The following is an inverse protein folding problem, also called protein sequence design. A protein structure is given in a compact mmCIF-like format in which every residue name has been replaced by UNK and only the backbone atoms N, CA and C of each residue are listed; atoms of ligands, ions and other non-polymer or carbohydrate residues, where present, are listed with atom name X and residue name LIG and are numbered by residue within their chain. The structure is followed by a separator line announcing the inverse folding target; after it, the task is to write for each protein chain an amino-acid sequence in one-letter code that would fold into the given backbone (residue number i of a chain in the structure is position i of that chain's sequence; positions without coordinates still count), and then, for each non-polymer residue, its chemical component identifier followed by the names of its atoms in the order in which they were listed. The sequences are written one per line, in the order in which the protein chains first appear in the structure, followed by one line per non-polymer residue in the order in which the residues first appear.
data_IF_512692868800
#
_entry.id   IF_512692868800
#
_cell.length_a   1.000
_cell.length_b   1.000
_cell.length_c   1.000
_cell.angle_alpha   90.00
_cell.angle_beta   90.00
_cell.angle_gamma   90.00
#
_symmetry.space_group_name_H-M   'P 1'
#
loop_
_entity.id
_entity.type
_entity.pdbx_description
1 polymer ?
#
# COMPACT_ATOMS: atom_id res chain seq x y z
N UNK A 1 -3.67 47.48 -36.14
CA UNK A 1 -2.34 47.33 -34.85
C UNK A 1 -3.79 47.60 -33.89
N UNK A 2 -4.85 47.49 -33.78
CA UNK A 2 -5.75 46.92 -32.74
C UNK A 2 -6.54 45.80 -33.12
N UNK A 3 -6.03 44.99 -33.98
CA UNK A 3 -6.26 43.24 -33.86
C UNK A 3 -5.82 42.27 -32.99
N UNK A 4 -4.75 42.87 -32.86
CA UNK A 4 -3.42 41.80 -32.25
C UNK A 4 -4.00 41.74 -30.85
N UNK A 5 -3.77 43.09 -30.29
CA UNK A 5 -4.83 42.68 -28.62
C UNK A 5 -5.79 42.30 -27.74
N UNK A 6 -6.31 41.53 -28.78
CA UNK A 6 -7.30 40.84 -28.19
C UNK A 6 -7.41 39.51 -27.78
N UNK A 7 -6.33 39.11 -29.05
CA UNK A 7 -6.49 37.47 -28.61
C UNK A 7 -5.34 37.31 -27.35
N UNK A 8 -5.09 37.59 -27.17
CA UNK A 8 -3.47 37.59 -26.18
C UNK A 8 -4.88 37.40 -24.64
N UNK A 9 -5.21 38.35 -24.25
CA UNK A 9 -6.15 38.39 -23.25
C UNK A 9 -7.34 37.44 -23.08
N UNK A 10 -7.68 36.83 -24.27
CA UNK A 10 -8.77 35.80 -23.81
C UNK A 10 -8.12 34.05 -23.47
N UNK A 11 -6.90 33.86 -24.10
CA UNK A 11 -5.91 33.41 -24.25
C UNK A 11 -5.50 32.69 -22.59
N UNK A 12 -5.08 33.90 -21.87
CA UNK A 12 -4.83 34.22 -20.59
C UNK A 12 -5.80 34.39 -19.49
N UNK A 13 -6.78 34.34 -19.80
CA UNK A 13 -8.32 34.35 -19.48
C UNK A 13 -8.88 32.58 -19.08
N UNK A 14 -8.76 31.97 -20.45
CA UNK A 14 -9.05 30.82 -20.47
C UNK A 14 -7.83 29.65 -19.56
N UNK A 15 -7.05 30.45 -19.20
CA UNK A 15 -5.90 29.34 -18.87
C UNK A 15 -6.02 29.51 -17.25
N UNK A 16 -6.37 30.74 -16.45
CA UNK A 16 -6.90 30.62 -15.25
C UNK A 16 -8.36 29.94 -14.73
N UNK A 17 -9.09 29.91 -15.47
CA UNK A 17 -10.72 29.51 -15.60
C UNK A 17 -10.30 27.54 -15.18
N UNK A 18 -9.44 27.18 -15.67
CA UNK A 18 -9.05 25.61 -15.96
C UNK A 18 -9.28 24.99 -14.97
N UNK A 19 -8.11 25.18 -13.54
CA UNK A 19 -7.59 24.60 -13.01
C UNK A 19 -8.36 24.67 -11.36
N UNK A 20 -9.64 23.22 -11.07
CA UNK A 20 -9.95 23.55 -10.02
C UNK A 20 -9.52 24.18 -8.92
N UNK A 21 -10.10 24.00 -7.59
CA UNK A 21 -9.69 24.77 -6.44
C UNK A 21 -9.00 23.87 -5.28
N UNK A 22 -9.31 22.63 -5.73
CA UNK A 22 -9.19 21.29 -4.94
C UNK A 22 -8.02 20.19 -5.64
N UNK A 23 -7.79 19.43 -4.95
CA UNK A 23 -7.19 18.28 -5.10
C UNK A 23 -7.41 17.46 -4.48
N UNK A 24 -7.99 16.10 -4.49
CA UNK A 24 -8.44 14.97 -3.84
C UNK A 24 -7.58 13.96 -3.83
N UNK A 25 -7.58 13.85 -2.68
CA UNK A 25 -6.31 12.54 -2.36
C UNK A 25 -6.93 11.47 -1.55
N UNK A 26 -7.02 10.19 -2.35
CA UNK A 26 -7.76 8.95 -2.28
C UNK A 26 -6.93 8.16 -1.36
N UNK A 27 -6.61 7.60 -0.09
CA UNK A 27 -5.82 7.00 0.97
C UNK A 27 -6.77 6.10 1.37
N UNK A 28 -6.37 4.54 0.72
CA UNK A 28 -7.18 3.68 1.02
C UNK A 28 -5.85 2.30 1.98
N UNK A 29 -6.06 2.88 3.04
CA UNK A 29 -5.28 2.30 4.36
C UNK A 29 -5.91 1.00 3.78
N UNK A 30 -4.82 0.22 5.24
CA UNK A 30 -5.28 -1.41 5.67
C UNK A 30 -6.40 -1.36 6.42
N UNK A 31 -6.76 -0.56 7.25
CA UNK A 31 -7.97 -0.76 7.95
C UNK A 31 -8.72 0.44 7.87
N UNK A 32 -9.05 1.31 7.00
CA UNK A 32 -9.69 2.28 7.05
C UNK A 32 -9.40 3.12 5.28
N UNK A 33 -10.74 3.45 4.61
CA UNK A 33 -10.58 4.37 3.34
C UNK A 33 -10.85 5.69 3.78
N UNK A 34 -9.84 6.59 3.51
CA UNK A 34 -9.72 8.43 3.22
C UNK A 34 -9.81 8.82 2.28
N UNK A 35 -10.36 10.52 2.37
CA UNK A 35 -10.77 10.88 1.44
C UNK A 35 -10.17 12.64 1.85
N UNK A 36 -9.73 13.24 1.41
CA UNK A 36 -8.71 14.48 1.97
C UNK A 36 -8.82 15.38 0.86
N UNK A 37 -9.62 16.82 1.42
CA UNK A 37 -9.53 17.68 -0.44
C UNK A 37 -8.30 18.81 0.18
N UNK A 38 -7.42 19.01 -0.39
CA UNK A 38 -6.41 20.09 -0.31
C UNK A 38 -6.74 20.98 -1.19
N UNK A 39 -6.31 22.27 -0.70
CA UNK A 39 -6.47 23.43 -1.60
C UNK A 39 -5.27 24.07 -2.51
N UNK A 40 -4.88 25.14 -2.95
CA UNK A 40 -3.68 24.92 -4.08
C UNK A 40 -2.69 25.49 -2.99
N UNK A 41 -2.84 25.76 -1.71
CA UNK A 41 -1.64 26.50 -0.71
C UNK A 41 -1.08 25.03 0.23
N UNK A 42 -1.85 23.90 -0.57
CA UNK A 42 -1.79 22.50 0.34
C UNK A 42 -2.10 22.42 1.44
N UNK A 43 -3.42 23.35 2.48
CA UNK A 43 -4.37 23.14 3.37
C UNK A 43 -5.05 22.27 3.38
N UNK A 44 -5.46 21.33 4.51
CA UNK A 44 -6.62 20.25 4.09
C UNK A 44 -7.66 21.15 4.56
N UNK A 45 -8.58 21.18 3.53
CA UNK A 45 -10.23 21.58 3.51
C UNK A 45 -11.30 20.79 3.70
N UNK A 46 -10.99 19.87 3.86
CA UNK A 46 -12.04 18.45 4.11
C UNK A 46 -11.78 17.32 4.30
N UNK A 47 -12.19 16.38 5.09
CA UNK A 47 -11.40 14.92 5.25
C UNK A 47 -12.91 14.39 5.71
N UNK A 48 -12.98 13.17 5.25
CA UNK A 48 -13.93 12.06 5.62
C UNK A 48 -13.01 10.56 5.42
N UNK A 49 -13.14 9.84 6.59
CA UNK A 49 -12.52 8.40 6.81
C UNK A 49 -14.05 7.79 7.46
N UNK A 50 -13.58 6.02 6.84
CA UNK A 50 -14.24 4.82 7.11
C UNK A 50 -13.72 4.26 7.60
N UNK A 51 -13.73 3.09 8.42
CA UNK A 51 -13.35 1.93 8.60
C UNK A 51 -14.16 0.98 7.83
N UNK A 52 -13.10 -0.55 7.69
CA UNK A 52 -14.09 -1.76 6.43
C UNK A 52 -13.49 -2.78 7.39
N UNK A 53 -14.41 -3.99 6.70
CA UNK A 53 -14.02 -5.47 7.70
C UNK A 53 -12.68 -6.18 7.76
N UNK A 54 -12.22 -6.25 8.95
CA UNK A 54 -10.79 -7.22 8.36
C UNK A 54 -11.64 -8.59 8.37
N UNK A 55 -11.09 -9.61 7.73
CA UNK A 55 -11.66 -11.01 7.43
C UNK A 55 -10.34 -12.02 7.57
N UNK A 56 -10.63 -12.72 9.18
CA UNK A 56 -9.45 -13.63 9.53
C UNK A 56 -9.96 -15.52 9.17
N UNK A 57 -9.79 -15.79 7.80
CA UNK A 57 -10.47 -17.21 7.96
C UNK A 57 -9.45 -17.86 8.43
N UNK A 58 -8.33 -18.41 8.81
CA UNK A 58 -7.73 -18.71 9.05
C UNK A 58 -6.44 -18.17 9.91
N UNK A 59 -5.39 -19.50 11.04
CA UNK A 59 -4.70 -18.48 11.68
C UNK A 59 -3.27 -17.87 10.60
N UNK A 60 -2.92 -16.72 10.38
CA UNK A 60 -2.22 -15.86 9.83
C UNK A 60 -2.76 -15.51 8.14
N UNK A 61 -3.90 -15.53 8.24
CA UNK A 61 -4.55 -15.08 7.25
C UNK A 61 -5.44 -14.11 7.14
N UNK A 62 -5.09 -13.32 6.21
CA UNK A 62 -5.57 -11.48 6.23
C UNK A 62 -6.40 -11.62 4.89
N UNK A 63 -7.66 -11.30 4.89
CA UNK A 63 -8.44 -10.40 4.04
C UNK A 63 -9.20 -9.17 4.10
N UNK A 64 -9.73 -8.87 2.79
CA UNK A 64 -10.54 -7.73 2.71
C UNK A 64 -11.43 -8.08 1.54
N UNK A 65 -12.67 -7.38 1.56
CA UNK A 65 -13.88 -7.65 0.69
C UNK A 65 -13.83 -6.47 -0.25
N UNK A 66 -13.20 -6.79 -1.46
CA UNK A 66 -12.73 -5.79 -2.63
C UNK A 66 -13.60 -4.63 -2.45
N UNK A 67 -15.27 -5.23 -2.67
CA UNK A 67 -16.67 -4.06 -3.12
C UNK A 67 -16.45 -3.77 -1.67
N UNK A 68 -16.21 -3.57 -0.66
CA UNK A 68 -16.32 -2.66 0.83
C UNK A 68 -15.15 -1.86 0.44
N UNK A 69 -13.66 -2.35 0.40
CA UNK A 69 -12.88 -1.15 -0.28
C UNK A 69 -13.66 -0.20 -1.27
N UNK A 70 -14.12 -0.79 -2.35
CA UNK A 70 -14.00 0.16 -3.86
C UNK A 70 -15.30 1.44 -2.94
N UNK A 71 -16.83 0.61 -2.28
CA UNK A 71 -17.57 0.97 -2.23
C UNK A 71 -17.41 2.24 -0.57
N UNK A 72 -16.21 2.27 0.63
CA UNK A 72 -16.06 2.74 1.28
C UNK A 72 -15.65 4.28 0.31
N UNK A 73 -14.49 3.72 0.24
CA UNK A 73 -13.65 4.80 -0.95
C UNK A 73 -14.87 5.76 -1.92
N UNK A 74 -15.11 5.28 -2.12
CA UNK A 74 -16.18 6.23 -2.79
C UNK A 74 -17.05 7.13 -1.89
N UNK A 75 -17.92 6.33 -1.23
CA UNK A 75 -18.45 6.78 0.04
C UNK A 75 -17.23 8.34 0.88
N UNK A 76 -16.36 8.14 1.22
CA UNK A 76 -15.50 9.04 1.71
C UNK A 76 -15.13 10.32 1.02
N UNK A 77 -15.21 9.74 -0.30
CA UNK A 77 -15.01 10.80 -1.42
C UNK A 77 -16.08 11.99 -1.37
N UNK A 78 -17.52 11.26 -1.85
CA UNK A 78 -18.68 12.00 -1.61
C UNK A 78 -18.95 12.41 -0.51
N UNK A 79 -18.26 12.14 0.10
CA UNK A 79 -18.75 12.76 2.11
C UNK A 79 -17.84 13.98 2.07
N UNK A 80 -16.79 13.57 1.89
CA UNK A 80 -15.79 15.11 2.05
C UNK A 80 -16.19 16.01 1.03
N UNK A 81 -16.23 15.68 -0.07
CA UNK A 81 -16.80 16.77 -0.93
C UNK A 81 -17.99 17.50 -0.64
N UNK A 82 -19.17 16.69 0.04
CA UNK A 82 -20.42 17.30 0.30
C UNK A 82 -20.00 18.21 1.80
N UNK A 83 -19.24 17.76 2.37
CA UNK A 83 -18.53 18.31 3.99
C UNK A 83 -18.57 20.05 3.27
N UNK A 84 -18.07 20.45 2.14
CA UNK A 84 -17.92 21.77 1.76
C UNK A 84 -18.17 22.62 0.58
N UNK A 85 -19.00 21.30 -0.02
CA UNK A 85 -20.02 21.88 -0.99
C UNK A 85 -19.59 21.62 -2.69
N UNK A 86 -18.29 21.02 -2.37
CA UNK A 86 -17.30 20.78 -3.36
C UNK A 86 -17.78 20.06 -4.89
N UNK A 87 -18.21 20.84 -5.74
CA UNK A 87 -18.73 20.51 -7.28
C UNK A 87 -17.88 19.51 -7.96
N UNK A 88 -17.89 18.92 -8.50
CA UNK A 88 -17.06 18.16 -9.38
C UNK A 88 -15.98 18.84 -10.48
N UNK A 89 -16.41 20.55 -11.07
CA UNK A 89 -15.36 21.23 -11.76
C UNK A 89 -14.54 22.00 -10.33
N UNK A 90 -14.67 21.84 -9.05
CA UNK A 90 -14.07 22.44 -8.45
C UNK A 90 -12.33 21.82 -8.20
N UNK A 91 -12.53 20.43 -8.65
CA UNK A 91 -11.51 19.59 -8.64
C UNK A 91 -10.73 19.34 -9.49
N UNK A 92 -8.78 19.61 -9.46
CA UNK A 92 -8.36 19.85 -10.67
C UNK A 92 -8.15 17.98 -10.87
N UNK A 93 -8.05 17.64 -9.74
CA UNK A 93 -7.40 15.87 -10.37
C UNK A 93 -7.79 14.92 -8.82
N UNK A 94 -7.35 13.67 -9.33
CA UNK A 94 -7.29 12.68 -8.25
C UNK A 94 -6.05 12.33 -7.90
N UNK A 95 -5.59 12.12 -6.83
CA UNK A 95 -4.36 11.44 -6.57
C UNK A 95 -4.93 10.21 -6.11
N UNK A 96 -4.10 8.67 -5.87
CA UNK A 96 -4.45 7.74 -5.26
C UNK A 96 -3.29 7.24 -4.44
N UNK A 97 -3.42 6.94 -3.02
CA UNK A 97 -2.46 6.38 -2.26
C UNK A 97 -2.94 5.02 -1.75
N UNK A 98 -2.10 4.15 -1.25
CA UNK A 98 -2.84 2.79 -1.35
C UNK A 98 -2.06 1.69 -0.42
N UNK A 99 -2.56 0.79 1.08
CA UNK A 99 -1.78 -0.04 0.74
C UNK A 99 -1.17 -1.07 -0.08
N UNK A 100 -0.15 -1.21 -0.31
CA UNK A 100 0.34 -1.84 -1.09
C UNK A 100 0.74 -3.50 -1.18
N UNK A 101 0.94 -4.31 -2.17
CA UNK A 101 1.27 -5.90 -1.87
C UNK A 101 -0.39 -6.33 -2.34
N UNK A 102 -1.65 -5.93 -1.43
CA UNK A 102 -2.72 -6.56 -1.62
C UNK A 102 -3.33 -7.12 -3.05
N UNK A 103 -3.69 -8.27 -3.00
CA UNK A 103 -4.16 -8.70 -4.67
C UNK A 103 -5.69 -9.27 -4.40
N UNK A 104 -6.03 -8.42 -5.96
CA UNK A 104 -7.51 -8.48 -6.13
C UNK A 104 -7.10 -9.05 -7.16
N UNK A 105 -8.12 -10.17 -7.88
CA UNK A 105 -8.43 -11.01 -9.01
C UNK A 105 -10.07 -10.86 -9.38
N UNK A 106 -10.25 -9.97 -10.74
CA UNK A 106 -11.32 -10.09 -10.93
C UNK A 106 -11.60 -10.06 -12.57
N UNK A 107 -13.67 -10.69 -12.21
CA UNK A 107 -14.02 -11.01 -14.36
C UNK A 107 -13.97 -9.41 -14.92
N UNK A 108 -13.30 -9.65 -15.74
CA UNK A 108 -13.20 -8.72 -17.14
C UNK A 108 -14.26 -7.94 -17.60
N UNK A 109 -15.42 -8.40 -17.80
CA UNK A 109 -16.93 -7.88 -18.40
C UNK A 109 -17.47 -7.72 -17.09
N UNK A 110 -17.61 -8.37 -15.90
CA UNK A 110 -19.11 -8.28 -14.89
C UNK A 110 -18.12 -7.08 -13.69
N UNK A 111 -16.69 -7.06 -13.75
CA UNK A 111 -16.00 -6.31 -12.51
C UNK A 111 -15.94 -7.37 -11.29
N UNK A 112 -16.36 -8.30 -10.72
CA UNK A 112 -16.83 -9.01 -9.77
C UNK A 112 -15.56 -9.79 -9.12
N UNK A 113 -15.13 -9.58 -8.01
CA UNK A 113 -14.20 -10.32 -7.75
C UNK A 113 -13.88 -11.83 -7.56
N UNK A 114 -13.25 -13.10 -7.88
CA UNK A 114 -13.81 -14.20 -8.02
C UNK A 114 -13.11 -14.50 -6.21
N UNK A 115 -12.50 -13.95 -5.85
CA UNK A 115 -12.14 -14.35 -4.54
C UNK A 115 -11.82 -12.60 -3.87
N UNK A 116 -12.14 -13.01 -2.23
CA UNK A 116 -11.62 -11.64 -1.38
C UNK A 116 -10.71 -11.27 -1.73
N UNK A 117 -9.85 -10.05 -1.67
CA UNK A 117 -8.37 -9.46 -1.57
C UNK A 117 -7.95 -10.36 -0.34
N UNK A 118 -6.49 -10.40 -0.66
CA UNK A 118 -5.49 -10.96 -0.23
C UNK A 118 -4.45 -10.24 0.48
N UNK A 119 -4.56 -9.78 1.84
CA UNK A 119 -3.86 -8.54 2.23
C UNK A 119 -2.19 -8.45 2.63
N UNK A 120 -1.43 -8.14 2.37
CA UNK A 120 -0.62 -7.76 2.51
C UNK A 120 0.12 -8.48 3.47
N UNK A 121 -0.29 -8.55 4.91
CA UNK A 121 -0.28 -9.31 5.92
C UNK A 121 -0.36 -11.42 5.90
N UNK A 122 -0.77 -11.77 4.88
CA UNK A 122 -1.19 -12.75 5.02
C UNK A 122 -0.26 -13.77 4.55
N UNK A 123 0.12 -14.87 5.42
CA UNK A 123 1.24 -15.42 5.06
C UNK A 123 0.84 -17.34 4.66
N UNK A 124 -0.63 -17.16 3.65
CA UNK A 124 -1.07 -18.88 3.44
C UNK A 124 -0.15 -18.90 2.14
N UNK A 125 0.54 -18.25 2.10
CA UNK A 125 1.25 -18.22 0.51
C UNK A 125 2.87 -18.58 0.86
N UNK A 126 3.23 -18.74 2.43
CA UNK A 126 4.45 -19.05 3.00
C UNK A 126 5.32 -20.35 2.83
N UNK A 127 4.86 -21.09 2.37
CA UNK A 127 5.48 -22.73 1.82
C UNK A 127 5.76 -22.93 0.03
N UNK A 128 4.63 -21.98 -0.56
CA UNK A 128 5.10 -21.75 -2.26
C UNK A 128 6.32 -20.90 -2.06
N UNK A 129 6.61 -20.05 -1.04
CA UNK A 129 8.30 -19.04 -1.38
C UNK A 129 9.06 -20.27 -0.88
N UNK A 130 9.00 -20.71 -0.03
CA UNK A 130 10.14 -21.92 0.21
C UNK A 130 10.45 -22.65 -0.87
N UNK A 131 9.27 -23.42 -1.64
CA UNK A 131 9.32 -24.12 -2.53
C UNK A 131 9.79 -23.21 -3.31
N UNK A 132 9.84 -21.67 -3.54
CA UNK A 132 10.59 -21.00 -4.90
C UNK A 132 12.14 -20.97 -4.48
N UNK A 133 12.90 -20.93 -3.36
CA UNK A 133 13.70 -20.95 -2.78
C UNK A 133 14.18 -21.96 -3.26
N UNK A 134 14.13 -23.22 -2.78
CA UNK A 134 14.15 -24.25 -3.18
C UNK A 134 14.69 -24.89 -4.49
N UNK A 135 14.07 -24.19 -5.37
CA UNK A 135 13.94 -24.02 -6.79
C UNK A 135 14.84 -23.42 -7.59
N UNK A 136 15.57 -22.56 -6.38
CA UNK A 136 16.83 -21.36 -6.99
C UNK A 136 16.33 -20.05 -7.44
N UNK A 137 15.17 -19.98 -7.56
CA UNK A 137 14.48 -18.19 -7.79
C UNK A 137 15.12 -17.29 -7.17
N UNK A 138 15.65 -17.78 -5.92
CA UNK A 138 15.63 -17.07 -5.06
C UNK A 138 16.97 -15.19 -5.14
N UNK A 139 17.86 -15.38 -6.39
CA UNK A 139 18.85 -14.88 -6.52
C UNK A 139 18.19 -14.02 -7.54
N UNK A 140 17.25 -14.80 -8.61
CA UNK A 140 17.10 -13.86 -9.49
C UNK A 140 15.63 -13.23 -9.31
N UNK A 141 15.43 -13.32 -8.45
CA UNK A 141 13.95 -12.33 -7.98
C UNK A 141 14.84 -10.96 -7.07
N UNK A 142 15.82 -11.29 -6.45
CA UNK A 142 16.52 -10.22 -5.28
C UNK A 142 17.12 -9.38 -6.37
N UNK A 143 17.57 -9.43 -7.76
CA UNK A 143 18.58 -8.91 -8.51
C UNK A 143 17.56 -8.26 -9.31
N UNK A 144 16.46 -8.74 -10.15
CA UNK A 144 15.63 -7.98 -10.87
C UNK A 144 14.23 -7.15 -10.53
N UNK A 145 13.47 -8.01 -9.02
CA UNK A 145 12.84 -7.04 -8.45
C UNK A 145 13.20 -6.50 -7.03
N UNK A 146 14.48 -6.31 -6.84
CA UNK A 146 14.71 -5.75 -5.68
C UNK A 146 14.10 -6.00 -4.12
N UNK A 147 13.31 -7.39 -4.58
CA UNK A 147 12.70 -7.93 -3.05
C UNK A 147 13.08 -9.14 -2.68
N UNK A 148 13.45 -9.65 -1.35
CA UNK A 148 13.41 -10.62 -0.90
C UNK A 148 12.27 -11.62 -1.09
N UNK A 149 12.41 -12.65 -1.45
CA UNK A 149 11.03 -14.03 -1.64
C UNK A 149 10.20 -13.56 -0.47
N UNK A 150 9.46 -13.48 -0.91
CA UNK A 150 8.43 -13.48 0.87
C UNK A 150 6.71 -13.12 0.74
N UNK A 151 5.96 -14.23 1.15
CA UNK A 151 4.78 -14.46 1.05
C UNK A 151 3.54 -12.76 1.33
N UNK A 152 4.49 -11.70 1.94
CA UNK A 152 4.39 -10.34 1.56
C UNK A 152 3.83 -9.98 0.29
N UNK A 153 4.14 -10.13 -0.18
CA UNK A 153 4.38 -9.43 -2.05
C UNK A 153 3.29 -10.17 -2.77
N UNK A 154 2.69 -9.48 -4.06
CA UNK A 154 1.53 -10.29 -4.92
C UNK A 154 1.59 -11.56 -5.27
N UNK A 155 3.17 -11.80 -5.95
CA UNK A 155 2.91 -13.16 -6.94
C UNK A 155 2.76 -14.12 -6.34
N UNK A 156 2.52 -14.81 -5.31
CA UNK A 156 2.54 -16.11 -4.79
C UNK A 156 0.98 -15.98 -4.61
N UNK A 157 0.36 -14.94 -4.25
CA UNK A 157 -1.03 -14.69 -3.66
C UNK A 157 -1.91 -14.69 -5.16
N UNK A 158 -1.32 -14.28 -5.87
CA UNK A 158 -1.74 -14.32 -7.29
C UNK A 158 -2.24 -15.92 -7.89
N UNK A 159 -1.18 -16.31 -7.37
CA UNK A 159 -0.60 -17.76 -8.08
C UNK A 159 -1.30 -18.84 -7.31
N UNK A 160 -1.98 -18.63 -6.06
CA UNK A 160 -2.86 -18.87 -4.98
C UNK A 160 -3.96 -19.04 -5.61
N UNK A 161 -4.29 -18.00 -5.43
CA UNK A 161 -6.13 -17.60 -6.18
C UNK A 161 -6.35 -18.56 -7.60
N UNK A 162 -5.60 -18.34 -8.17
CA UNK A 162 -5.51 -19.22 -9.86
C UNK A 162 -5.66 -20.91 -9.74
N UNK A 163 -5.19 -21.18 -8.14
CA UNK A 163 -4.93 -22.82 -8.23
C UNK A 163 -5.94 -23.05 -7.15
N UNK A 164 -6.45 -22.40 -6.57
CA UNK A 164 -7.34 -22.83 -5.33
C UNK A 164 -8.72 -22.17 -5.67
N UNK A 165 -9.06 -21.37 -6.20
CA UNK A 165 -10.57 -20.76 -6.67
C UNK A 165 -10.83 -21.59 -8.23
N UNK A 166 -11.98 -22.11 -7.52
CA UNK A 166 -12.17 -23.13 -8.92
C UNK A 166 -12.71 -22.60 -10.55
N UNK A 167 -12.21 -23.04 -11.39
CA UNK A 167 -12.03 -22.68 -12.83
C UNK A 167 -11.03 -21.04 -12.79
N UNK A 168 -10.75 -20.43 -12.02
CA UNK A 168 -9.86 -19.10 -12.06
C UNK A 168 -9.12 -19.66 -13.01
N UNK A 169 -7.98 -20.48 -12.62
CA UNK A 169 -6.75 -20.86 -13.74
C UNK A 169 -7.19 -20.46 -15.58
N UNK A 170 -8.37 -21.65 -15.86
CA UNK A 170 -8.57 -21.67 -17.23
C UNK A 170 -9.22 -20.38 -17.51
N UNK A 171 -10.16 -19.63 -16.70
CA UNK A 171 -10.80 -18.11 -17.11
C UNK A 171 -9.41 -17.63 -17.85
N UNK A 172 -8.44 -17.41 -16.43
CA UNK A 172 -6.60 -16.55 -16.29
C UNK A 172 -6.57 -16.89 -18.05
N UNK A 173 -5.98 -18.37 -17.92
CA UNK A 173 -5.68 -18.55 -19.34
C UNK A 173 -6.30 -17.62 -20.36
N UNK A 174 -7.76 -17.65 -20.55
CA UNK A 174 -8.60 -17.48 -21.92
C UNK A 174 -8.71 -15.65 -21.72
N UNK A 175 -8.00 -14.98 -21.09
CA UNK A 175 -8.08 -13.41 -20.71
C UNK A 175 -9.36 -13.29 -20.07
N UNK A 176 -9.87 -13.81 -19.49
CA UNK A 176 -11.30 -13.54 -18.82
C UNK A 176 -11.18 -12.58 -17.39
N UNK A 177 -9.35 -12.89 -16.80
CA UNK A 177 -10.06 -12.18 -15.66
C UNK A 177 -8.49 -11.03 -15.50
N UNK A 178 -9.13 -10.05 -14.62
CA UNK A 178 -7.39 -9.07 -14.41
C UNK A 178 -6.97 -9.17 -12.99
N UNK A 179 -6.01 -8.55 -12.76
CA UNK A 179 -5.02 -8.61 -11.38
C UNK A 179 -5.35 -7.30 -11.08
N UNK A 180 -4.72 -6.99 -10.40
CA UNK A 180 -4.47 -5.47 -9.77
C UNK A 180 -3.93 -5.29 -7.90
N UNK A 181 -3.33 -4.17 -7.75
CA UNK A 181 -3.02 -3.99 -6.24
C UNK A 181 -4.62 -3.31 -5.97
N UNK A 182 -4.56 -2.85 -4.99
CA UNK A 182 -5.57 -1.49 -4.41
C UNK A 182 -5.39 -0.42 -5.55
N UNK A 183 -4.33 -0.03 -6.13
CA UNK A 183 -4.33 1.70 -6.57
C UNK A 183 -4.91 0.84 -8.11
N UNK A 184 -4.62 -0.41 -8.94
CA UNK A 184 -5.56 -0.78 -9.80
C UNK A 184 -6.78 -0.77 -9.72
N UNK A 185 -7.82 -1.11 -8.84
CA UNK A 185 -8.47 -1.83 -8.30
C UNK A 185 -9.49 -0.59 -8.47
N UNK A 186 -9.00 0.63 -7.63
CA UNK A 186 -9.80 1.66 -7.44
C UNK A 186 -9.87 2.29 -8.59
N UNK A 187 -8.69 2.40 -9.44
CA UNK A 187 -9.08 2.94 -10.99
C UNK A 187 -9.84 2.46 -12.15
N UNK A 188 -9.83 0.79 -11.83
CA UNK A 188 -10.45 0.29 -12.55
C UNK A 188 -12.07 0.53 -12.18
N UNK A 189 -12.55 0.69 -11.05
CA UNK A 189 -13.87 0.74 -10.60
C UNK A 189 -14.32 2.37 -10.94
N UNK A 190 -13.14 3.33 -10.64
CA UNK A 190 -13.64 4.98 -11.15
C UNK A 190 -13.88 5.41 -12.73
N UNK A 191 -13.40 4.16 -13.24
CA UNK A 191 -13.59 3.93 -14.48
C UNK A 191 -14.40 3.50 -15.61
N UNK A 192 -15.29 3.09 -14.31
CA UNK A 192 -16.18 1.53 -15.20
C UNK A 192 -15.22 0.82 -16.02
N UNK A 193 -14.02 0.28 -15.77
CA UNK A 193 -13.73 -0.80 -15.84
C UNK A 193 -13.32 -0.38 -17.79
N UNK A 194 -13.15 1.13 -18.03
CA UNK A 194 -12.46 1.42 -18.80
C UNK A 194 -10.63 1.48 -18.81
N UNK A 195 -10.17 1.42 -17.58
CA UNK A 195 -8.71 1.72 -17.69
C UNK A 195 -8.15 0.72 -16.26
N UNK A 196 -7.11 0.17 -16.97
CA UNK A 196 -6.66 -0.99 -16.30
C UNK A 196 -5.05 -0.86 -16.42
N UNK A 197 -4.37 -0.26 -15.16
CA UNK A 197 -3.36 0.57 -15.07
C UNK A 197 -2.74 0.54 -13.58
N UNK A 198 -1.35 0.13 -13.39
CA UNK A 198 -0.76 0.47 -12.00
C UNK A 198 0.04 1.16 -11.92
N UNK A 199 1.00 2.14 -11.34
CA UNK A 199 1.69 2.20 -11.10
C UNK A 199 3.09 1.75 -10.88
N UNK A 200 4.41 2.50 -11.30
CA UNK A 200 5.67 1.61 -11.09
C UNK A 200 6.27 1.49 -9.49
N UNK A 201 5.51 2.45 -8.29
CA UNK A 201 5.71 2.06 -6.76
C UNK A 201 5.15 0.82 -6.46
N UNK A 202 3.50 0.71 -6.94
CA UNK A 202 3.13 -0.75 -6.99
C UNK A 202 3.24 -1.97 -7.10
N UNK A 203 3.72 -1.53 -8.85
CA UNK A 203 4.47 -2.68 -9.69
C UNK A 203 5.72 -3.45 -9.01
N UNK A 204 6.40 -2.54 -8.45
CA UNK A 204 7.79 -3.13 -7.62
C UNK A 204 7.29 -3.72 -6.75
N UNK A 205 6.09 -3.95 -6.27
CA UNK A 205 5.23 -4.58 -4.60
C UNK A 205 5.15 -5.84 -5.25
N UNK A 206 4.88 -5.97 -6.39
CA UNK A 206 4.36 -7.58 -6.79
C UNK A 206 5.05 -8.95 -6.95
N UNK A 207 6.58 -8.60 -6.78
CA UNK A 207 7.57 -9.51 -7.22
C UNK A 207 7.54 -10.40 -8.75
N UNK A 208 7.10 -9.33 -9.32
CA UNK A 208 6.69 -9.94 -10.55
C UNK A 208 7.36 -8.19 -12.02
N UNK A 209 8.04 -7.58 -10.85
CA UNK A 209 8.34 -6.29 -11.88
C UNK A 209 9.77 -6.04 -11.99
N UNK A 210 10.25 -6.18 -12.91
CA UNK A 210 11.89 -5.89 -13.25
C UNK A 210 12.35 -4.32 -12.89
N UNK A 211 12.81 -4.35 -11.66
CA UNK A 211 12.74 -2.28 -11.66
C UNK A 211 13.33 -1.79 -11.97
N UNK A 212 14.65 -2.79 -12.44
CA UNK A 212 15.75 -1.64 -14.15
C UNK A 212 15.09 -1.17 -15.21
N UNK A 213 14.63 -2.89 -15.65
CA UNK A 213 13.78 -2.42 -16.72
C UNK A 213 12.34 -1.55 -17.17
N UNK A 214 11.62 -1.63 -15.98
CA UNK A 214 10.02 -1.01 -15.45
C UNK A 214 9.47 -1.97 -16.79
N UNK A 215 9.21 -2.98 -16.77
CA UNK A 215 8.27 -4.04 -17.29
C UNK A 215 8.12 -5.13 -16.47
N UNK A 216 6.87 -5.77 -16.74
CA UNK A 216 7.22 -6.83 -15.75
C UNK A 216 8.25 -8.40 -16.73
N UNK A 217 8.34 -8.88 -15.57
CA UNK A 217 9.28 -9.80 -15.61
C UNK A 217 8.58 -11.28 -16.53
N UNK A 218 9.03 -11.86 -17.49
CA UNK A 218 8.24 -12.91 -18.19
C UNK A 218 9.13 -14.32 -17.63
N UNK A 219 9.94 -14.32 -17.39
CA UNK A 219 10.83 -15.81 -16.76
C UNK A 219 9.83 -15.60 -15.12
N UNK A 220 9.75 -14.40 -14.33
CA UNK A 220 8.96 -14.79 -13.03
C UNK A 220 7.71 -15.15 -13.27
N UNK A 221 6.98 -14.39 -14.37
CA UNK A 221 5.51 -14.92 -14.53
C UNK A 221 5.36 -16.11 -14.95
N UNK A 222 6.23 -16.96 -16.22
CA UNK A 222 6.53 -18.20 -16.43
C UNK A 222 6.32 -19.32 -15.21
N UNK A 223 7.51 -18.59 -14.32
CA UNK A 223 6.92 -19.36 -12.93
C UNK A 223 6.40 -19.73 -12.03
N UNK A 224 5.44 -18.75 -11.87
CA UNK A 224 4.28 -18.30 -11.05
C UNK A 224 3.26 -18.88 -11.82
N UNK A 225 3.34 -19.43 -13.06
CA UNK A 225 2.32 -19.80 -14.01
C UNK A 225 1.09 -18.69 -14.33
N UNK A 226 1.57 -17.44 -14.12
CA UNK A 226 0.69 -15.91 -14.34
C UNK A 226 0.58 -15.54 -15.63
N UNK A 227 -0.38 -16.08 -16.34
CA UNK A 227 -0.72 -14.99 -17.59
C UNK A 227 -1.03 -13.79 -17.71
N UNK A 228 0.20 -13.49 -19.13
CA UNK A 228 0.45 -11.76 -18.93
C UNK A 228 -0.70 -10.81 -19.07
N UNK A 229 -1.61 -11.38 -19.85
CA UNK A 229 -3.08 -11.17 -19.93
C UNK A 229 -3.36 -10.43 -19.11
N UNK A 230 -3.46 -10.85 -17.38
CA UNK A 230 -4.51 -10.51 -16.36
C UNK A 230 -3.39 -9.46 -15.62
N UNK A 231 -2.05 -8.66 -15.97
CA UNK A 231 -1.39 -7.70 -15.70
C UNK A 231 -1.53 -6.59 -15.78
N UNK A 232 -2.09 -5.28 -15.23
CA UNK A 232 -2.21 -3.80 -15.87
C UNK A 232 -0.94 -3.05 -16.58
N UNK A 233 -1.41 -2.12 -17.09
CA UNK A 233 -0.08 -1.70 -17.82
C UNK A 233 0.57 -0.82 -16.70
N UNK A 234 2.06 -0.85 -16.76
CA UNK A 234 2.77 -0.21 -15.58
C UNK A 234 2.58 1.38 -16.09
N UNK A 235 2.62 2.27 -15.53
CA UNK A 235 2.78 3.53 -16.23
C UNK A 235 3.52 4.41 -14.89
N UNK A 236 3.96 5.59 -15.20
CA UNK A 236 4.53 6.48 -13.81
C UNK A 236 3.61 7.12 -12.84
N UNK A 237 4.02 7.22 -11.76
CA UNK A 237 3.21 7.86 -10.17
C UNK A 237 2.30 9.12 -10.73
N UNK A 238 3.27 9.38 -11.57
CA UNK A 238 2.63 11.25 -11.65
C UNK A 238 2.34 11.44 -12.96
N UNK A 239 0.90 10.27 -13.88
CA UNK A 239 0.87 10.63 -14.93
C UNK A 239 -0.92 10.70 -14.99
N UNK A 240 -1.36 11.68 -16.04
CA UNK A 240 -3.18 11.32 -16.34
C UNK A 240 -3.46 9.82 -16.68
N UNK A 241 -4.03 8.81 -15.76
CA UNK A 241 -4.34 7.38 -16.23
C UNK A 241 -5.70 7.34 -17.00
N UNK A 242 -6.42 8.93 -16.97
CA UNK A 242 -8.23 8.52 -17.39
C UNK A 242 -8.73 9.45 -16.39
N UNK A 243 -9.83 9.40 -16.48
CA UNK A 243 -10.94 9.99 -15.89
C UNK A 243 -12.22 9.79 -14.74
N UNK A 244 -12.02 9.99 -13.84
CA UNK A 244 -13.88 9.12 -13.01
C UNK A 244 -14.64 10.12 -13.47
N UNK A 245 -15.31 8.13 -14.02
CA UNK A 245 -16.62 8.12 -14.70
C UNK A 245 -17.90 9.49 -14.08
N UNK A 246 -18.28 10.06 -14.39
CA UNK A 246 -19.15 11.17 -14.42
C UNK A 246 -20.44 11.07 -13.36
N UNK A 247 -20.79 9.68 -13.24
CA UNK A 247 -21.77 8.93 -12.46
C UNK A 247 -21.31 8.94 -11.19
N UNK A 248 -20.07 9.15 -10.83
CA UNK A 248 -19.79 8.74 -9.39
C UNK A 248 -19.89 10.11 -8.65
N UNK A 249 -19.01 11.17 -9.15
CA UNK A 249 -18.48 12.27 -8.28
C UNK A 249 -19.61 13.70 -9.32
N UNK A 250 -20.03 13.10 -9.91
CA UNK A 250 -20.91 14.54 -10.75
C UNK A 250 -20.63 14.84 -12.39
N UNK A 251 -19.82 14.87 -12.63
CA UNK A 251 -18.47 14.52 -13.83
C UNK A 251 -17.38 14.22 -13.72
N UNK A 252 -16.73 14.81 -15.26
CA UNK A 252 -15.01 13.72 -14.89
C UNK A 252 -14.10 14.71 -14.57
N UNK A 253 -13.59 13.61 -13.20
CA UNK A 253 -12.20 14.24 -12.95
C UNK A 253 -11.10 13.32 -13.59
N UNK A 254 -9.89 14.45 -13.70
CA UNK A 254 -8.59 13.51 -14.27
C UNK A 254 -8.23 12.85 -12.95
N UNK A 255 -7.59 11.38 -13.23
CA UNK A 255 -6.90 10.79 -12.37
C UNK A 255 -5.65 10.37 -12.73
N UNK A 256 -4.64 11.64 -11.44
CA UNK A 256 -3.21 12.19 -11.90
C UNK A 256 -2.25 11.75 -11.30
N UNK A 257 -2.37 10.57 -10.26
CA UNK A 257 -1.33 10.20 -9.54
C UNK A 257 -1.35 9.07 -8.79
N UNK A 258 -0.62 8.43 -8.84
CA UNK A 258 -1.02 6.89 -7.95
C UNK A 258 0.07 7.00 -7.34
N UNK A 259 0.48 6.52 -6.24
CA UNK A 259 1.54 5.92 -5.44
C UNK A 259 1.09 4.89 -4.38
N UNK A 260 2.20 4.34 -4.20
CA UNK A 260 2.17 3.06 -2.41
C UNK A 260 2.14 4.22 -1.46
N UNK A 261 1.51 3.61 -0.21
CA UNK A 261 1.50 4.59 0.73
C UNK A 261 2.57 5.17 1.05
N UNK A 262 3.68 3.78 1.70
CA UNK A 262 4.96 4.28 1.55
C UNK A 262 5.69 5.17 1.16
N UNK A 263 5.41 5.00 -0.35
CA UNK A 263 6.59 6.03 -0.91
C UNK A 263 5.71 7.28 -1.24
N UNK A 264 4.63 7.55 -1.24
CA UNK A 264 3.45 8.37 -1.03
C UNK A 264 3.61 9.58 0.40
N UNK A 265 4.63 8.73 1.63
CA UNK A 265 4.60 9.35 2.36
C UNK A 265 6.20 9.83 2.50
N UNK A 266 6.82 8.79 1.72
CA UNK A 266 8.35 9.73 1.15
C UNK A 266 8.62 10.96 0.45
N UNK A 267 7.55 11.03 -0.59
CA UNK A 267 7.74 12.18 -1.39
C UNK A 267 6.56 12.98 -0.09
N UNK A 268 5.73 12.87 0.31
CA UNK A 268 5.04 13.77 1.00
C UNK A 268 5.86 14.53 2.14
N UNK A 269 7.11 13.63 2.79
CA UNK A 269 8.05 14.62 3.91
C UNK A 269 9.21 14.47 3.09
N UNK A 270 9.30 14.87 1.80
CA UNK A 270 10.12 15.95 1.30
C UNK A 270 11.71 15.14 0.88
N UNK A 271 11.24 13.93 0.92
CA UNK A 271 12.84 12.96 0.94
C UNK A 271 12.91 12.88 -0.30
N UNK A 272 13.67 13.58 -0.69
CA UNK A 272 13.80 13.98 -2.54
C UNK A 272 15.21 13.50 -2.79
N UNK A 273 16.35 13.76 -2.21
CA UNK A 273 17.49 13.64 -2.39
C UNK A 273 18.11 12.15 -2.03
N UNK A 274 18.82 11.33 -2.36
CA UNK A 274 19.86 10.49 -1.59
C UNK A 274 20.13 10.41 0.20
N UNK A 275 20.02 9.49 0.54
CA UNK A 275 19.81 9.25 1.88
C UNK A 275 19.22 9.98 2.94
N UNK A 276 17.77 10.62 2.49
CA UNK A 276 16.83 11.04 3.14
C UNK A 276 15.80 10.06 3.06
N UNK A 277 15.46 10.19 4.38
CA UNK A 277 14.73 8.97 4.90
C UNK A 277 13.15 9.14 5.89
N UNK A 278 12.92 8.67 5.52
CA UNK A 278 10.76 8.25 6.52
C UNK A 278 11.03 7.21 7.55
N UNK A 279 10.33 7.31 8.72
CA UNK A 279 9.83 6.05 9.02
C UNK A 279 8.39 6.54 9.82
N UNK A 280 7.53 5.57 9.04
CA UNK A 280 5.91 5.46 9.18
C UNK A 280 5.55 4.38 10.27
N UNK A 281 5.31 5.16 11.38
CA UNK A 281 4.97 4.24 12.85
C UNK A 281 3.11 3.54 12.59
N UNK A 282 2.79 3.11 11.77
CA UNK A 282 1.29 2.32 12.03
C UNK A 282 1.32 1.43 12.31
N UNK A 283 0.06 0.52 11.65
CA UNK A 283 -0.51 -0.83 11.93
C UNK A 283 1.44 -1.63 11.79
N UNK A 284 2.31 -1.45 10.54
CA UNK A 284 3.22 -1.87 10.52
C UNK A 284 4.84 -0.51 11.37
N UNK A 285 5.76 -0.60 11.26
CA UNK A 285 7.06 0.24 10.82
C UNK A 285 7.54 0.27 9.44
N UNK A 286 7.30 1.44 8.62
CA UNK A 286 8.04 1.35 7.18
C UNK A 286 8.84 2.11 7.36
N UNK A 287 10.21 2.00 7.52
CA UNK A 287 11.51 2.50 6.75
C UNK A 287 11.85 3.02 5.77
N UNK A 288 11.68 3.81 4.84
CA UNK A 288 12.41 4.15 3.30
C UNK A 288 13.29 5.37 3.12
N UNK A 289 14.37 5.05 2.73
CA UNK A 289 15.20 6.07 2.54
C UNK A 289 15.57 6.23 0.97
N UNK A 290 15.59 7.15 0.15
CA UNK A 290 16.19 8.02 -1.43
C UNK A 290 17.36 7.29 -1.23
N UNK A 291 17.52 6.68 -2.55
CA UNK A 291 18.66 6.21 -3.05
C UNK A 291 18.95 6.98 -4.82
N UNK A 292 17.89 7.56 -5.04
CA UNK A 292 18.10 8.29 -6.41
C UNK A 292 18.17 7.43 -7.41
N UNK A 293 18.70 7.95 -8.20
CA UNK A 293 18.79 7.20 -9.57
C UNK A 293 19.45 5.91 -10.03
N UNK A 294 19.95 5.06 -8.06
CA UNK A 294 20.78 3.90 -7.88
C UNK A 294 19.66 3.09 -7.40
N UNK A 295 19.32 1.75 -8.34
CA UNK A 295 18.79 0.44 -6.98
C UNK A 295 19.99 -0.24 -6.32
N UNK A 296 20.29 0.40 -5.10
CA UNK A 296 20.98 0.09 -4.22
C UNK A 296 20.23 -1.40 -3.82
N UNK A 297 21.56 -2.28 -3.81
CA UNK A 297 20.91 -4.05 -3.12
C UNK A 297 21.88 -3.86 -1.95
N UNK A 298 20.68 -4.06 -0.97
CA UNK A 298 20.87 -4.40 0.45
C UNK A 298 21.87 -5.34 0.87
N UNK A 299 22.86 -5.44 1.57
CA UNK A 299 23.83 -6.91 2.08
C UNK A 299 23.15 -6.76 3.55
N UNK A 300 22.18 -6.62 4.18
CA UNK A 300 21.11 -6.56 5.65
C UNK A 300 20.19 -6.68 5.39
N UNK A 301 19.48 -7.90 4.69
CA UNK A 301 18.02 -7.94 4.35
C UNK A 301 16.81 -6.61 4.20
N UNK A 302 17.37 -5.49 3.58
CA UNK A 302 16.06 -4.34 3.43
C UNK A 302 16.35 -4.89 2.29
N UNK A 303 15.03 -4.47 1.48
CA UNK A 303 14.72 -4.31 0.01
C UNK A 303 14.93 -3.23 -0.56
N UNK A 304 14.80 -3.24 -1.88
CA UNK A 304 14.97 -2.51 -3.04
C UNK A 304 13.54 -1.91 -3.47
N UNK A 305 13.18 -0.90 -3.83
CA UNK A 305 11.37 -0.34 -4.27
C UNK A 305 12.11 0.87 -5.06
N UNK A 306 10.90 0.87 -5.97
CA UNK A 306 10.71 2.05 -7.03
C UNK A 306 10.10 3.26 -5.96
N UNK A 307 10.53 4.16 -5.93
CA UNK A 307 10.36 5.50 -5.44
C UNK A 307 9.68 6.74 -6.38
N UNK A 308 9.69 7.88 -5.91
CA UNK A 308 9.16 9.29 -7.21
C UNK A 308 9.81 9.85 -6.64
N UNK A 309 10.79 10.57 -7.73
CA UNK A 309 11.66 11.70 -7.31
C UNK A 309 10.69 13.01 -7.42
N UNK A 310 11.84 14.46 -7.14
CA UNK A 310 10.54 15.49 -6.85
C UNK A 310 10.11 16.24 -8.61
N UNK A 311 10.31 15.32 -9.49
CA UNK A 311 10.07 16.12 -11.08
C UNK A 311 9.10 15.18 -10.82
N UNK A 312 8.30 13.93 -10.25
CA UNK A 312 7.55 12.78 -10.64
C UNK A 312 7.92 12.11 -11.16
N UNK A 313 9.28 12.11 -11.66
CA UNK A 313 10.32 10.29 -12.43
C UNK A 313 10.35 9.33 -11.70
N UNK A 314 10.05 7.90 -11.91
CA UNK A 314 10.73 7.13 -10.92
C UNK A 314 12.29 6.95 -10.31
N UNK A 315 12.64 6.52 -9.26
CA UNK A 315 13.48 6.64 -8.38
C UNK A 315 13.91 5.51 -7.86
N UNK A 316 14.59 5.23 -7.18
CA UNK A 316 14.55 3.99 -5.97
C UNK A 316 14.69 4.47 -4.64
N UNK A 317 14.40 3.61 -3.92
CA UNK A 317 14.57 3.46 -2.35
C UNK A 317 14.79 2.05 -1.88
N UNK A 318 15.72 2.61 -1.11
CA UNK A 318 15.89 1.25 0.30
C UNK A 318 14.72 0.75 1.13
N UNK A 319 14.00 -0.13 1.85
CA UNK A 319 13.06 -0.14 2.66
C UNK A 319 13.04 -1.07 3.47
N UNK A 320 13.12 -1.25 5.13
CA UNK A 320 13.02 -1.92 5.88
C UNK A 320 11.49 -2.07 6.80
N UNK A 321 11.06 -3.37 6.50
CA UNK A 321 9.46 -3.42 6.78
C UNK A 321 9.44 -4.39 7.93
N UNK A 322 8.82 -3.52 9.09
CA UNK A 322 8.10 -4.16 10.23
C UNK A 322 7.33 -4.45 9.93
N UNK A 323 6.14 -5.61 10.22
CA UNK A 323 5.24 -6.04 10.09
C UNK A 323 4.13 -5.56 10.94
N UNK A 324 4.72 -5.59 12.24
CA UNK A 324 3.75 -5.28 13.74
C UNK A 324 4.14 -4.57 14.82
N UNK A 325 3.97 -3.17 14.56
CA UNK A 325 4.28 -2.04 15.55
C UNK A 325 3.15 -1.43 16.32
N UNK A 326 2.19 -0.85 15.55
CA UNK A 326 1.02 0.06 16.48
C UNK A 326 -0.20 -1.29 16.35
N UNK A 327 -0.47 -2.05 15.80
CA UNK A 327 -0.62 -3.67 15.73
C UNK A 327 -0.55 -4.10 17.42
N UNK A 328 0.54 -4.25 17.38
CA UNK A 328 1.19 -4.88 18.91
C UNK A 328 -0.11 -4.05 20.03
N UNK A 329 -0.17 -2.58 19.85
CA UNK A 329 -0.46 -2.04 21.11
C UNK A 329 -2.50 -2.01 20.77
N UNK A 330 -2.57 -2.27 19.70
CA UNK A 330 -4.37 -2.85 19.66
C UNK A 330 -4.58 -3.96 19.79
N UNK A 331 -3.51 -5.06 19.69
CA UNK A 331 -3.73 -6.18 20.50
C UNK A 331 -4.04 -6.34 21.71
N UNK A 332 -2.82 -5.44 22.51
CA UNK A 332 -3.28 -4.91 23.67
C UNK A 332 -4.37 -4.59 24.68
N UNK A 333 -5.29 -3.96 23.16
CA UNK A 333 -6.77 -2.85 23.63
C UNK A 333 -7.76 -3.88 23.66
N UNK A 334 -7.94 -3.97 21.97
CA UNK A 334 -8.38 -5.44 21.91
C UNK A 334 -8.89 -7.03 22.13
N UNK A 335 -7.76 -7.59 22.05
CA UNK A 335 -7.84 -9.21 22.54
C UNK A 335 -7.35 -9.25 23.85
N UNK A 336 -6.60 -8.54 24.28
CA UNK A 336 -5.85 -9.12 25.56
C UNK A 336 -6.66 -7.91 26.65
N UNK A 337 -7.05 -6.97 26.58
CA UNK A 337 -8.59 -6.33 27.12
C UNK A 337 -7.50 -5.14 28.16
N UNK A 338 -6.10 -5.05 28.20
CA UNK A 338 -5.41 -4.80 29.33
C UNK A 338 -5.40 -2.85 29.01
N UNK A 339 -5.67 -2.26 28.23
CA UNK A 339 -6.09 -0.92 27.62
C UNK A 339 -7.11 -0.48 27.19
N UNK A 340 -7.56 0.57 27.36
CA UNK A 340 -8.66 1.02 27.29
C UNK A 340 -9.08 1.66 25.56
N UNK A 341 -7.70 2.88 25.76
CA UNK A 341 -7.05 3.05 24.08
C UNK A 341 -5.80 3.11 23.88
N UNK A 342 -5.48 3.35 22.89
CA UNK A 342 -3.91 3.13 22.64
C UNK A 342 -2.92 4.03 23.24
N UNK A 343 -3.61 5.47 23.42
CA UNK A 343 -2.50 6.66 23.58
C UNK A 343 -3.03 6.39 25.45
N UNK A 344 -3.29 5.38 26.34
CA UNK A 344 -3.07 5.14 27.50
C UNK A 344 -1.62 4.34 27.60
N UNK A 345 -0.95 3.35 26.27
CA UNK A 345 0.33 2.96 26.36
C UNK A 345 1.34 3.48 27.28
N UNK A 346 1.27 4.97 27.05
CA UNK A 346 2.26 6.18 27.34
C UNK A 346 1.66 5.84 29.41
N UNK A 347 1.08 5.85 29.53
CA UNK A 347 0.38 6.12 30.80
C UNK A 347 1.34 4.61 31.74
N UNK A 348 0.41 3.89 31.58
CA UNK A 348 1.63 2.46 31.95
C UNK A 348 3.17 2.27 31.58
N UNK A 349 3.50 2.55 30.61
CA UNK A 349 5.18 3.11 30.67
C UNK A 349 5.55 3.46 31.18
N UNK A 350 5.27 4.97 31.61
CA UNK A 350 5.89 5.65 32.41
C UNK A 350 5.35 5.53 33.88
N UNK A 351 5.03 4.47 34.04
CA UNK A 351 4.14 4.24 35.50
C UNK A 351 5.51 3.12 36.37
N UNK A 352 6.63 2.31 35.55
CA UNK A 352 7.71 1.74 35.70
C UNK A 352 9.18 2.05 35.49
N UNK A 353 9.71 1.96 36.10
CA UNK A 353 11.22 2.55 35.80
C UNK A 353 12.03 1.40 34.70
N UNK A 354 11.10 0.28 33.85
CA UNK A 354 11.71 -0.31 32.90
C UNK A 354 10.94 -1.51 33.17
N UNK A 355 11.18 -2.60 31.90
CA UNK A 355 10.59 -3.77 31.94
C UNK A 355 10.47 -4.88 32.44
N UNK A 356 10.94 -4.96 33.96
CA UNK A 356 11.84 -5.54 34.89
C UNK A 356 11.93 -6.97 34.07
N UNK A 357 12.50 -7.30 32.93
CA UNK A 357 13.21 -8.37 32.31
C UNK A 357 12.19 -9.01 31.20
N UNK A 358 11.18 -8.29 31.30
CA UNK A 358 10.12 -8.72 29.80
C UNK A 358 10.37 -8.26 29.12
N UNK A 359 9.82 -9.06 27.99
CA UNK A 359 10.23 -9.03 26.61
C UNK A 359 9.22 -9.14 25.58
N UNK A 360 8.96 -9.07 24.57
CA UNK A 360 7.61 -8.98 23.50
C UNK A 360 8.13 -9.02 22.33
N UNK A 361 8.20 -10.62 21.74
CA UNK A 361 8.14 -10.16 20.27
C UNK A 361 7.14 -10.16 19.31
N UNK A 362 6.29 -9.03 18.70
CA UNK A 362 5.27 -9.41 18.14
C UNK A 362 4.97 -9.71 16.70
N UNK A 363 5.47 -10.82 16.63
CA UNK A 363 5.72 -11.54 15.07
C UNK A 363 4.08 -12.17 14.65
N UNK A 364 3.60 -11.83 15.11
CA UNK A 364 2.01 -12.52 15.07
C UNK A 364 1.59 -12.32 13.02
N UNK A 365 2.28 -11.94 12.15
CA UNK A 365 1.83 -12.57 10.96
C UNK A 365 3.60 -12.80 10.28
N UNK A 366 4.62 -13.44 11.23
CA UNK A 366 6.14 -13.59 10.89
C UNK A 366 6.94 -12.09 11.30
N UNK A 367 8.25 -12.15 10.94
CA UNK A 367 8.64 -11.22 11.22
C UNK A 367 9.38 -10.49 9.49
N UNK A 368 9.59 -9.42 9.48
CA UNK A 368 10.17 -8.51 8.27
C UNK A 368 11.70 -8.80 8.01
N UNK A 369 11.65 -7.16 7.88
CA UNK A 369 13.18 -7.16 7.54
C UNK A 369 14.00 -6.65 9.02
N UNK A 370 14.93 -7.50 9.30
CA UNK A 370 15.80 -8.02 8.73
C UNK A 370 16.01 -9.44 8.26
N UNK A 371 15.36 -9.95 8.55
CA UNK A 371 14.82 -11.71 9.20
C UNK A 371 14.37 -12.19 8.37
N UNK A 372 13.14 -11.76 8.04
CA UNK A 372 12.54 -12.19 6.89
C UNK A 372 11.88 -13.78 7.44
N UNK A 373 10.81 -14.08 8.60
CA UNK A 373 10.77 -15.47 8.89
C UNK A 373 9.54 -15.35 9.01
N UNK A 374 8.80 -16.37 8.13
CA UNK A 374 7.39 -16.02 7.57
C UNK A 374 6.36 -16.98 8.91
N UNK A 375 7.04 -18.00 9.45
CA UNK A 375 6.58 -18.97 10.77
C UNK A 375 6.92 -18.08 11.91
N UNK A 376 7.74 -17.51 12.30
CA UNK A 376 8.00 -16.80 13.35
C UNK A 376 6.54 -16.25 13.81
N UNK A 377 5.91 -16.66 15.45
CA UNK A 377 4.48 -15.94 16.04
C UNK A 377 5.02 -15.41 17.20
N UNK A 378 4.46 -14.67 17.52
CA UNK A 378 4.53 -13.59 18.62
C UNK A 378 4.87 -14.38 19.99
N UNK A 379 5.59 -13.27 20.76
CA UNK A 379 6.50 -14.30 22.35
C UNK A 379 6.31 -13.27 23.51
N UNK A 380 6.00 -13.84 24.11
CA UNK A 380 6.28 -13.21 25.68
C UNK A 380 7.16 -13.99 26.74
N UNK A 381 8.59 -12.77 26.69
CA UNK A 381 9.73 -14.07 27.71
C UNK A 381 9.92 -13.02 28.55
N UNK A 382 10.62 -13.36 29.90
CA UNK A 382 11.08 -13.11 30.97
C UNK A 382 9.72 -12.54 32.27
N UNK A 383 9.08 -13.43 31.97
CA UNK A 383 7.78 -12.98 33.35
C UNK A 383 8.35 -13.86 34.11
N UNK A 384 8.44 -13.07 35.40
CA UNK A 384 8.01 -13.24 36.41
C UNK A 384 6.99 -13.11 37.79
N UNK A 385 6.59 -13.55 38.43
CA UNK A 385 5.55 -12.87 39.59
C UNK A 385 5.82 -11.16 39.71
N UNK A 386 7.00 -10.73 39.99
CA UNK A 386 6.83 -9.59 39.88
C UNK A 386 6.73 -8.55 38.51
N UNK A 387 6.38 -9.13 37.48
CA UNK A 387 5.77 -8.70 36.32
C UNK A 387 4.46 -8.28 35.95
N UNK A 388 3.93 -7.03 36.05
CA UNK A 388 2.58 -6.59 35.87
C UNK A 388 2.56 -6.07 34.58
N UNK A 389 1.23 -6.05 34.41
CA UNK A 389 0.48 -5.19 33.16
C UNK A 389 1.21 -4.10 32.23
N UNK A 390 1.55 -3.27 33.98
CA UNK A 390 2.41 -2.06 33.37
C UNK A 390 4.28 -2.38 32.64
N UNK A 391 4.71 -3.23 32.81
CA UNK A 391 5.56 -4.31 32.64
C UNK A 391 5.46 -4.83 31.20
N UNK A 392 4.42 -5.45 31.00
CA UNK A 392 4.01 -5.77 29.72
C UNK A 392 3.95 -4.90 28.64
N UNK A 393 3.03 -3.54 29.09
CA UNK A 393 2.89 -2.67 28.10
C UNK A 393 4.06 -2.56 28.06
N UNK A 394 4.97 -1.55 28.76
CA UNK A 394 6.22 -1.04 28.53
C UNK A 394 6.93 -2.21 27.32
N UNK A 395 6.74 -3.19 27.47
CA UNK A 395 7.78 -4.31 26.93
C UNK A 395 7.42 -4.40 25.20
N UNK A 396 6.18 -3.94 25.32
CA UNK A 396 5.08 -4.34 23.99
C UNK A 396 5.70 -3.05 23.23
N UNK A 397 5.66 -1.66 23.87
CA UNK A 397 6.08 -0.21 23.16
C UNK A 397 7.80 -0.68 22.96
N UNK A 398 8.40 -0.83 23.53
CA UNK A 398 10.03 -0.81 23.35
C UNK A 398 10.16 -1.89 22.12
N UNK A 399 9.36 -3.03 22.33
CA UNK A 399 9.65 -4.19 20.89
C UNK A 399 9.62 -3.28 19.76
N UNK A 400 8.78 -2.32 19.61
CA UNK A 400 8.69 -1.43 18.11
C UNK A 400 10.13 -0.57 17.65
N UNK A 401 10.94 0.10 19.76
CA UNK A 401 12.19 0.21 19.10
C UNK A 401 12.97 -0.65 18.87
N UNK A 402 12.97 -1.82 19.26
CA UNK A 402 14.30 -2.44 19.08
C UNK A 402 14.30 -3.18 17.08
N UNK A 403 13.02 -3.67 17.43
CA UNK A 403 12.62 -3.99 15.74
C UNK A 403 13.59 -2.87 14.81
N UNK A 404 12.75 -1.43 14.64
CA UNK A 404 13.68 -0.33 13.74
C UNK A 404 14.80 0.05 14.38
N UNK A 405 15.30 -0.11 15.43
CA UNK A 405 16.92 -0.47 15.43
C UNK A 405 17.71 -1.55 15.01
N UNK A 406 17.00 -2.48 14.76
CA UNK A 406 18.07 -3.81 13.97
C UNK A 406 17.68 -3.68 12.37
N UNK A 407 16.72 -2.87 11.63
CA UNK A 407 16.61 -2.09 10.31
C UNK A 407 17.36 -1.09 10.01
#
# INVERSE_FOLDING_TARGET
NQQHHHENSIITDRGKDIMGKYVIALDQGTTSSRCILFDREGSICSVAQKEFTQIFPQPGWVEHNPMEIWSSQLSVALEAMGKIGAHYSDIAAIGITNQRETTIVWDKETGEPVYNAIVWQCRRTADRIEKLKADGMEEKIRERTGLIPDAYFSGSKIAWILDNVEGARERAERGELLFGTVDTWLIWNLTKGCIHVTDYTNASRTMLFDIHKKCWDDEILAYFNIPKCMLPEPKPSSCVYGEADPSYLGGPIPIAGAAGDQQSALFGQTCFNAGEAKNTYGTGCFMLMHTGDTAVESKNGLLTTIAVKADGTPGYALEGSVFVAGAAIQWLRDEVGILESSPDSEKYCLSVPDTNGVYVVPAFTGLGAPYWDHYARGAILGLTRGAGKSHLVRATVESLAYQVHDV
#
